data_IF_134092700852
#
_entry.id   IF_134092700852
#
_cell.length_a   1.000
_cell.length_b   1.000
_cell.length_c   1.000
_cell.angle_alpha   90.00
_cell.angle_beta   90.00
_cell.angle_gamma   90.00
#
_symmetry.space_group_name_H-M   'P 1'
#
loop_
_entity.id
_entity.type
_entity.pdbx_description
1 polymer ?
#
# COMPACT_ATOMS: atom_id res chain seq x y z
N UNK A 1 -4.80 5.16 1.28
CA UNK A 1 -5.02 5.20 -0.06
C UNK A 1 -5.00 6.48 -0.55
N UNK A 2 -4.99 7.92 -0.17
CA UNK A 2 -4.69 8.85 -0.24
C UNK A 2 -3.60 9.44 -0.66
N UNK A 3 -2.21 8.72 0.38
CA UNK A 3 -1.10 8.99 -0.01
C UNK A 3 -0.63 8.68 -1.13
N UNK A 4 -0.62 7.60 -2.07
CA UNK A 4 -0.52 6.74 -3.03
C UNK A 4 -1.12 7.90 -4.09
N UNK A 5 -2.23 7.94 -3.99
CA UNK A 5 -3.18 8.82 -5.55
C UNK A 5 -2.16 10.52 -5.50
N UNK A 6 -1.55 10.85 -4.17
CA UNK A 6 -0.81 12.24 -4.27
C UNK A 6 0.47 12.00 -4.71
N UNK A 7 1.15 10.77 -4.49
CA UNK A 7 2.51 10.36 -5.11
C UNK A 7 2.51 10.09 -6.51
N UNK A 8 1.30 9.34 -6.69
CA UNK A 8 1.34 9.04 -8.41
C UNK A 8 1.71 10.22 -9.46
N UNK A 9 0.84 11.63 -8.76
CA UNK A 9 0.90 12.70 -9.64
C UNK A 9 1.98 13.28 -9.77
N UNK A 10 2.97 13.00 -9.07
CA UNK A 10 4.45 13.27 -9.28
C UNK A 10 5.90 12.20 -9.13
N UNK A 11 5.52 10.72 -9.29
CA UNK A 11 6.61 10.13 -9.50
C UNK A 11 6.14 8.63 -9.45
N UNK A 12 6.90 8.13 -10.25
CA UNK A 12 6.84 6.56 -10.64
C UNK A 12 6.59 5.79 -9.17
N UNK A 13 5.28 5.53 -9.13
CA UNK A 13 4.46 5.00 -7.76
C UNK A 13 4.35 3.65 -8.03
N UNK A 14 4.73 2.29 -7.19
CA UNK A 14 3.95 1.10 -6.84
C UNK A 14 3.55 1.16 -6.03
N UNK A 15 2.22 0.59 -6.03
CA UNK A 15 0.97 0.00 -5.26
C UNK A 15 1.51 -1.53 -4.75
N UNK A 16 1.79 -1.40 -3.53
CA UNK A 16 1.76 -2.79 -2.94
C UNK A 16 0.63 -2.92 -1.48
N UNK A 17 0.19 -4.16 -1.53
CA UNK A 17 -0.09 -4.74 -0.40
C UNK A 17 -0.83 -6.04 -0.31
N UNK A 18 -0.39 -6.76 0.42
CA UNK A 18 -0.04 -8.48 0.48
C UNK A 18 -1.83 -9.37 0.87
N UNK A 19 -2.95 -8.23 0.60
CA UNK A 19 -4.11 -7.98 0.38
C UNK A 19 -4.75 -8.12 -1.01
N UNK A 20 -4.41 -9.47 -1.53
CA UNK A 20 -5.16 -9.84 -2.76
C UNK A 20 -6.37 -9.42 -3.31
N UNK A 21 -7.25 -9.83 -3.06
CA UNK A 21 -8.76 -9.08 -2.57
C UNK A 21 -8.87 -7.09 -3.22
N UNK A 22 -7.91 -6.25 -1.93
CA UNK A 22 -7.73 -5.31 -1.60
C UNK A 22 -7.41 -4.55 -3.48
N UNK A 23 -6.24 -5.56 -3.61
CA UNK A 23 -5.37 -4.86 -5.14
C UNK A 23 -6.16 -5.32 -6.16
N UNK A 24 -6.91 -6.02 -6.00
CA UNK A 24 -8.37 -6.35 -7.26
C UNK A 24 -9.25 -5.68 -7.26
N UNK A 25 -9.75 -4.88 -5.92
CA UNK A 25 -10.49 -4.27 -5.98
C UNK A 25 -10.12 -2.92 -6.45
N UNK A 26 -9.00 -2.41 -5.94
CA UNK A 26 -8.27 -1.14 -6.72
C UNK A 26 -8.11 -0.80 -7.79
N UNK A 27 -7.89 -1.88 -8.69
CA UNK A 27 -7.47 -2.39 -9.94
C UNK A 27 -9.19 -1.95 -10.62
N UNK A 28 -9.79 -2.44 -10.48
CA UNK A 28 -11.90 -1.84 -10.67
C UNK A 28 -12.01 -0.80 -10.56
N UNK A 29 -11.25 -0.02 -9.72
CA UNK A 29 -11.41 1.63 -9.23
C UNK A 29 -12.58 1.40 -8.34
N UNK A 30 -12.40 0.69 -7.67
CA UNK A 30 -12.84 0.24 -6.14
C UNK A 30 -12.39 0.66 -4.97
N UNK A 31 -12.11 1.34 -4.09
CA UNK A 31 -12.04 1.75 -2.58
C UNK A 31 -12.83 1.06 -1.32
N UNK A 32 -12.72 0.19 -0.64
CA UNK A 32 -13.47 -0.06 0.09
C UNK A 32 -14.04 0.89 1.00
N UNK A 33 -12.81 1.28 1.64
CA UNK A 33 -12.81 2.26 2.44
C UNK A 33 -13.26 3.59 1.97
N UNK A 34 -13.45 4.21 1.28
CA UNK A 34 -14.33 5.22 -0.01
C UNK A 34 -13.37 6.34 0.90
N UNK A 35 -12.10 6.34 0.78
CA UNK A 35 -11.30 7.12 1.42
C UNK A 35 -10.53 8.12 -0.17
N UNK A 36 -10.81 7.19 -1.08
CA UNK A 36 -10.17 8.49 -2.59
C UNK A 36 -11.61 7.73 -3.34
N UNK A 37 -11.84 9.31 -4.41
CA UNK A 37 -13.19 9.38 -5.20
C UNK A 37 -13.18 8.31 -6.30
N UNK A 38 -13.94 7.49 -7.04
CA UNK A 38 -13.74 6.58 -8.18
C UNK A 38 -13.08 7.08 -9.15
N UNK A 39 -13.13 8.51 -9.26
CA UNK A 39 -12.08 8.97 -10.40
C UNK A 39 -11.21 9.10 -10.73
N UNK A 40 -10.33 9.59 -9.36
CA UNK A 40 -8.91 9.55 -8.88
C UNK A 40 -8.16 8.03 -8.88
N UNK A 41 -9.01 6.89 -8.48
CA UNK A 41 -8.32 5.59 -8.62
C UNK A 41 -8.81 5.63 -9.90
N UNK A 42 -9.13 5.30 -10.78
CA UNK A 42 -9.53 5.45 -12.36
C UNK A 42 -8.16 5.89 -13.18
N UNK A 43 -8.05 6.97 -12.74
CA UNK A 43 -6.48 8.18 -13.45
C UNK A 43 -5.24 7.68 -12.57
N UNK A 44 -5.18 6.58 -11.90
CA UNK A 44 -4.09 6.12 -11.42
C UNK A 44 -3.15 5.40 -12.59
N UNK A 45 -1.55 6.37 -12.56
CA UNK A 45 -0.76 5.58 -13.42
C UNK A 45 0.06 4.38 -12.97
N UNK A 46 0.15 4.72 -11.16
CA UNK A 46 1.28 3.22 -10.29
C UNK A 46 0.71 2.01 -10.93
N UNK A 47 1.61 0.87 -10.85
CA UNK A 47 1.30 -0.39 -10.61
C UNK A 47 1.13 -0.78 -9.24
N UNK A 48 -0.32 -1.32 -9.56
CA UNK A 48 -1.01 -1.62 -8.08
C UNK A 48 -0.31 -3.54 -8.76
N UNK A 49 0.17 -3.94 -7.01
CA UNK A 49 0.44 -5.46 -6.81
C UNK A 49 0.19 -6.16 -5.83
N UNK A 50 -0.03 -7.42 -5.71
CA UNK A 50 -0.22 -8.35 -4.53
C UNK A 50 1.25 -9.29 -4.49
N UNK A 51 1.93 -9.20 -5.64
CA UNK A 51 3.24 -9.79 -5.64
C UNK A 51 4.90 -9.17 -5.24
N UNK A 52 5.19 -9.51 -4.50
CA UNK A 52 6.25 -8.79 -3.80
C UNK A 52 7.61 -8.66 -4.51
N UNK A 53 7.44 -9.68 -5.45
CA UNK A 53 8.71 -9.33 -6.59
C UNK A 53 8.81 -7.94 -6.96
N UNK A 54 7.68 -7.36 -7.32
CA UNK A 54 7.85 -5.94 -7.88
C UNK A 54 8.49 -4.81 -7.22
N UNK A 55 8.49 -5.00 -5.79
CA UNK A 55 9.34 -4.38 -4.76
C UNK A 55 10.98 -3.97 -5.47
N UNK A 56 11.56 -5.23 -5.91
CA UNK A 56 12.85 -4.76 -6.58
C UNK A 56 13.20 -3.70 -7.33
N UNK A 57 12.56 -3.16 -8.39
CA UNK A 57 11.85 -2.00 -9.13
C UNK A 57 12.15 -0.54 -8.35
N UNK A 58 11.89 -0.63 -7.24
CA UNK A 58 11.65 0.32 -5.97
C UNK A 58 13.12 0.82 -5.79
N UNK A 59 13.42 2.34 -5.49
CA UNK A 59 14.56 3.03 -4.82
C UNK A 59 14.23 3.26 -3.02
N UNK A 60 12.80 3.24 -3.21
CA UNK A 60 12.59 4.42 -1.50
C UNK A 60 11.28 3.17 -1.38
N UNK A 61 10.66 3.30 0.37
CA UNK A 61 9.73 2.65 0.22
C UNK A 61 8.86 3.58 1.56
N UNK A 62 7.92 3.46 1.57
CA UNK A 62 6.91 3.87 2.65
C UNK A 62 6.10 2.86 2.89
N UNK A 63 6.10 2.44 4.31
CA UNK A 63 5.42 1.59 4.84
C UNK A 63 4.64 2.01 5.56
N UNK A 64 3.26 1.96 5.17
CA UNK A 64 2.03 2.52 5.80
C UNK A 64 1.17 1.19 6.21
N UNK A 65 1.51 0.30 7.37
CA UNK A 65 1.16 -0.21 7.87
C UNK A 65 0.38 0.14 9.42
N UNK A 66 -1.10 -0.94 9.38
CA UNK A 66 -1.47 -0.65 11.29
C UNK A 66 -0.70 -0.85 12.40
N UNK A 67 -0.65 -0.03 12.93
CA UNK A 67 0.16 -0.61 14.55
C UNK A 67 -1.01 0.03 15.41
N UNK A 68 -1.70 -1.22 15.77
CA UNK A 68 -3.04 -1.37 16.57
C UNK A 68 -2.76 -1.49 17.99
N UNK A 69 -2.86 -0.52 19.06
CA UNK A 69 -3.03 -0.37 20.50
C UNK A 69 -3.32 -1.71 20.90
N UNK A 70 -2.68 -2.25 22.40
CA UNK A 70 -2.72 -3.08 23.20
C UNK A 70 -3.61 -2.31 24.65
N UNK A 71 -4.21 -3.04 25.71
CA UNK A 71 -4.67 -2.38 26.48
C UNK A 71 -3.62 -1.56 27.54
N UNK A 72 -2.38 -1.67 27.12
CA UNK A 72 -1.73 -1.11 28.24
C UNK A 72 -1.20 0.19 27.75
N UNK A 73 -1.77 0.66 26.22
CA UNK A 73 -1.53 1.54 25.40
C UNK A 73 0.07 1.53 24.41
N UNK A 74 0.32 0.19 24.38
CA UNK A 74 1.18 -0.10 23.53
C UNK A 74 1.21 -0.55 22.44
N UNK A 75 1.80 0.40 21.36
CA UNK A 75 1.87 -0.07 19.81
C UNK A 75 1.93 -1.40 19.37
N UNK A 76 1.79 -2.51 18.74
CA UNK A 76 1.66 -3.57 18.30
C UNK A 76 2.50 -3.42 16.95
N UNK A 77 3.99 -3.68 17.40
CA UNK A 77 3.84 -3.41 15.79
C UNK A 77 4.50 -4.44 14.96
N UNK A 78 3.70 -5.97 15.12
CA UNK A 78 3.95 -6.95 14.17
C UNK A 78 4.00 -6.81 12.47
N UNK A 79 3.06 -6.28 12.23
CA UNK A 79 2.34 -5.54 11.11
C UNK A 79 3.60 -4.81 10.30
N UNK A 80 4.51 -3.73 11.26
CA UNK A 80 5.70 -3.12 10.53
C UNK A 80 6.82 -4.18 10.52
N UNK A 81 6.86 -5.24 11.63
CA UNK A 81 8.31 -6.15 11.09
C UNK A 81 8.00 -6.97 10.15
N UNK A 82 6.69 -7.26 9.84
CA UNK A 82 6.43 -8.01 8.74
C UNK A 82 6.30 -7.59 7.67
N UNK A 83 6.38 -6.21 7.52
CA UNK A 83 6.20 -5.38 6.07
C UNK A 83 8.00 -5.16 6.05
N UNK A 84 8.74 -4.70 7.33
CA UNK A 84 10.35 -4.90 6.95
C UNK A 84 11.08 -6.26 6.74
N UNK A 85 10.51 -7.25 6.75
CA UNK A 85 10.97 -8.71 6.14
C UNK A 85 11.00 -8.71 4.61
N UNK A 86 9.79 -8.30 4.55
CA UNK A 86 9.06 -8.27 3.08
C UNK A 86 10.01 -7.58 2.14
N UNK A 87 10.40 -5.83 2.28
CA UNK A 87 11.27 -4.95 1.95
C UNK A 87 12.64 -6.04 2.15
N UNK A 88 13.31 -6.40 3.35
CA UNK A 88 14.70 -6.78 3.18
C UNK A 88 14.98 -8.07 2.05
N UNK A 89 14.04 -8.51 1.51
CA UNK A 89 14.15 -9.63 0.82
C UNK A 89 14.13 -9.02 -0.49
N UNK A 90 13.57 -7.68 -1.06
CA UNK A 90 13.56 -7.17 -2.41
C UNK A 90 14.58 -6.05 -2.86
#
# INVERSE_FOLDING_TARGET
>A
MQLLVNLDKHFNVIGFDVNKEKINSLKKGIDVNNDVGKIELRNLSCELSSDERILKKANFFVIAVPTPIDVRNNPDLEQLKSATIIVAHN
#
